data_IF_238551066124
#
_entry.id   IF_238551066124
#
_cell.length_a   1.000
_cell.length_b   1.000
_cell.length_c   1.000
_cell.angle_alpha   90.00
_cell.angle_beta   90.00
_cell.angle_gamma   90.00
#
_symmetry.space_group_name_H-M   'P 1'
#
loop_
_entity.id
_entity.type
_entity.pdbx_description
1 polymer ?
#
# COMPACT_ATOMS: atom_id res chain seq x y z
N UNK A 1 21.34 -5.54 18.52
CA UNK A 1 20.33 -6.35 20.03
C UNK A 1 20.48 -5.06 21.13
N UNK A 2 18.98 -4.61 21.26
CA UNK A 2 18.76 -3.26 22.10
C UNK A 2 18.88 -4.29 23.34
N UNK A 3 19.52 -3.91 24.05
CA UNK A 3 19.62 -4.41 25.75
C UNK A 3 18.61 -4.00 26.68
N UNK A 4 17.42 -4.35 26.66
CA UNK A 4 16.37 -3.81 27.70
C UNK A 4 16.84 -3.64 28.64
N UNK A 5 17.08 -2.16 28.91
CA UNK A 5 17.49 -1.96 30.19
C UNK A 5 16.12 -1.69 31.26
N UNK A 6 16.28 -2.75 31.89
CA UNK A 6 15.18 -3.01 33.36
C UNK A 6 15.02 -1.82 34.10
N UNK A 7 14.80 -0.37 33.65
CA UNK A 7 14.51 0.83 34.11
C UNK A 7 13.85 0.75 35.35
N UNK A 8 14.01 0.98 36.48
CA UNK A 8 13.29 0.39 37.86
C UNK A 8 11.62 1.24 37.95
N UNK A 9 11.62 1.87 36.42
CA UNK A 9 10.21 2.71 36.36
C UNK A 9 9.00 1.88 35.56
N UNK A 10 7.70 2.06 36.29
CA UNK A 10 6.48 1.26 35.78
C UNK A 10 6.34 1.38 34.28
N UNK A 11 6.32 0.74 33.15
CA UNK A 11 5.68 0.96 31.81
C UNK A 11 4.23 2.37 31.86
N UNK A 12 4.14 2.82 30.28
CA UNK A 12 3.37 3.80 30.29
C UNK A 12 1.43 3.09 30.73
N UNK A 13 1.68 1.95 30.75
CA UNK A 13 0.25 1.35 30.79
C UNK A 13 0.23 1.22 32.28
N UNK A 14 0.96 0.33 32.97
CA UNK A 14 1.44 -0.05 34.28
C UNK A 14 0.94 1.87 35.41
N UNK A 15 1.88 2.79 34.83
CA UNK A 15 2.02 4.24 35.56
C UNK A 15 0.44 4.41 35.29
N UNK A 16 -0.66 4.39 33.90
CA UNK A 16 -1.41 5.70 33.71
C UNK A 16 -2.89 4.09 34.54
N UNK A 17 -2.44 2.92 34.54
CA UNK A 17 -3.55 2.01 35.61
C UNK A 17 -3.18 2.52 36.85
N UNK A 18 -2.51 2.93 37.35
CA UNK A 18 -1.98 3.36 38.69
C UNK A 18 -1.11 1.54 39.68
N UNK A 19 -0.94 0.34 38.77
CA UNK A 19 -1.02 -0.67 39.10
C UNK A 19 1.07 -0.85 38.76
N UNK A 20 1.14 -2.19 40.42
CA UNK A 20 2.62 -2.22 39.84
C UNK A 20 2.98 -2.80 38.69
N UNK A 21 4.38 -2.49 37.94
CA UNK A 21 4.66 -3.06 36.79
C UNK A 21 5.43 -4.48 37.16
N UNK A 22 5.22 -5.91 36.82
CA UNK A 22 6.06 -6.76 36.99
C UNK A 22 6.63 -6.96 35.91
N UNK A 23 7.78 -8.03 36.07
CA UNK A 23 9.14 -8.39 35.00
C UNK A 23 7.97 -9.35 33.86
N UNK A 24 7.10 -9.84 33.89
CA UNK A 24 5.97 -10.31 33.05
C UNK A 24 5.11 -9.39 32.23
N UNK A 25 5.28 -8.04 32.26
CA UNK A 25 4.15 -7.28 32.31
C UNK A 25 4.03 -7.38 30.53
N UNK A 26 2.80 -7.65 30.37
CA UNK A 26 2.50 -8.09 28.67
C UNK A 26 2.81 -6.59 27.82
N UNK A 27 2.56 -5.84 28.96
CA UNK A 27 2.30 -3.62 27.89
C UNK A 27 3.89 -3.30 27.98
N UNK A 28 4.85 -4.04 28.79
CA UNK A 28 5.70 -2.76 29.26
C UNK A 28 6.89 -2.99 27.78
N UNK A 29 6.64 -4.08 26.81
CA UNK A 29 7.77 -3.97 25.66
C UNK A 29 7.61 -2.96 24.57
N UNK A 30 5.84 -2.98 24.58
CA UNK A 30 5.57 -2.43 23.80
C UNK A 30 5.03 -0.61 24.17
N UNK A 31 4.77 -0.08 25.69
CA UNK A 31 4.51 0.98 26.15
C UNK A 31 5.35 1.45 27.11
N UNK A 32 6.67 1.96 26.44
CA UNK A 32 7.83 2.67 26.84
C UNK A 32 7.34 3.55 28.08
N UNK A 33 7.64 3.99 29.00
CA UNK A 33 7.36 5.78 29.94
C UNK A 33 7.64 6.47 29.00
N UNK A 34 8.43 6.79 28.49
CA UNK A 34 8.41 7.74 27.14
C UNK A 34 7.13 8.18 26.39
N UNK A 35 6.58 7.42 26.18
CA UNK A 35 5.08 8.03 25.70
C UNK A 35 4.45 7.18 25.91
N UNK A 36 3.77 7.75 27.01
CA UNK A 36 2.39 7.86 28.03
C UNK A 36 1.18 8.18 26.95
N UNK A 37 1.17 9.31 26.13
CA UNK A 37 0.33 9.24 24.85
C UNK A 37 -0.41 8.55 24.36
N UNK A 38 0.64 7.46 23.98
CA UNK A 38 0.40 6.22 23.28
C UNK A 38 -0.30 5.22 23.78
N UNK A 39 -0.15 5.17 25.24
CA UNK A 39 -1.42 4.07 25.82
C UNK A 39 -2.45 5.12 26.38
N UNK A 40 -2.93 5.85 26.42
CA UNK A 40 -3.38 6.57 27.05
C UNK A 40 -5.06 6.71 25.75
N UNK A 41 -4.20 6.71 24.69
CA UNK A 41 -5.36 7.49 23.16
C UNK A 41 -5.89 5.51 23.00
N UNK A 42 -5.02 4.35 23.13
CA UNK A 42 -5.16 2.85 23.11
C UNK A 42 -6.25 2.63 24.08
N UNK A 43 -5.87 2.69 24.96
CA UNK A 43 -6.60 2.72 26.34
C UNK A 43 -8.18 3.18 26.25
N UNK A 44 -8.31 5.08 25.97
CA UNK A 44 -10.08 5.69 25.79
C UNK A 44 -10.10 4.89 24.42
N UNK A 45 -9.58 4.20 23.27
CA UNK A 45 -10.14 3.91 21.94
C UNK A 45 -10.38 2.37 22.06
N UNK A 46 -9.66 1.61 22.54
CA UNK A 46 -9.94 -0.09 22.78
C UNK A 46 -10.04 -0.71 23.89
N UNK A 47 -9.46 0.00 25.17
CA UNK A 47 -9.37 -0.74 26.71
C UNK A 47 -8.42 -1.19 27.05
N UNK A 48 -7.93 -0.90 28.14
CA UNK A 48 -6.90 -1.79 27.92
C UNK A 48 -6.94 -3.88 28.44
N UNK A 49 -8.27 -4.02 28.70
CA UNK A 49 -8.67 -5.29 28.79
C UNK A 49 -8.58 -5.96 27.04
N UNK A 50 -9.32 -5.08 26.53
CA UNK A 50 -9.42 -5.49 24.95
C UNK A 50 -8.26 -5.62 24.24
N UNK A 51 -6.95 -4.93 24.30
CA UNK A 51 -5.99 -4.95 24.18
C UNK A 51 -5.01 -6.00 24.26
N UNK A 52 -5.26 -6.39 25.61
CA UNK A 52 -4.38 -7.43 26.91
C UNK A 52 -5.04 -8.53 26.14
N UNK A 53 -5.96 -8.95 25.48
CA UNK A 53 -6.84 -10.26 24.97
C UNK A 53 -6.03 -9.99 23.74
N UNK A 54 -6.21 -9.23 22.70
CA UNK A 54 -5.62 -8.97 21.03
C UNK A 54 -3.96 -9.90 21.56
N UNK A 55 -3.38 -9.24 22.20
CA UNK A 55 -1.31 -9.27 22.77
C UNK A 55 -1.78 -10.72 22.67
N UNK A 56 -2.21 -11.43 23.63
CA UNK A 56 -2.50 -12.94 23.62
C UNK A 56 -2.65 -13.95 22.59
N UNK A 57 -3.61 -13.38 21.43
CA UNK A 57 -4.13 -14.21 20.37
C UNK A 57 -3.25 -13.95 19.60
N UNK A 58 -2.52 -12.45 19.30
CA UNK A 58 -1.48 -12.28 18.31
C UNK A 58 -0.15 -12.95 18.74
N UNK A 59 0.30 -13.49 17.50
CA UNK A 59 1.98 -14.47 17.53
C UNK A 59 2.90 -13.57 18.32
N UNK A 60 3.93 -13.77 18.89
CA UNK A 60 4.94 -12.60 19.45
C UNK A 60 5.56 -11.92 18.76
N UNK A 61 5.96 -11.83 17.26
CA UNK A 61 6.61 -11.04 16.48
C UNK A 61 6.25 -10.39 15.65
N UNK A 62 4.24 -11.01 15.77
CA UNK A 62 3.89 -9.76 15.35
C UNK A 62 2.95 -8.35 16.22
N UNK A 63 3.54 -8.64 17.36
CA UNK A 63 2.95 -8.01 18.48
C UNK A 63 2.98 -6.44 18.31
N UNK A 64 4.51 -6.27 17.79
CA UNK A 64 4.79 -4.71 17.68
C UNK A 64 3.79 -4.42 16.99
N UNK A 65 3.74 -5.06 15.64
CA UNK A 65 3.33 -4.24 14.67
C UNK A 65 1.61 -4.00 15.11
N UNK A 66 1.10 -4.81 15.77
CA UNK A 66 -0.51 -4.93 16.20
C UNK A 66 -0.24 -3.69 17.18
N UNK A 67 0.67 -3.46 18.30
CA UNK A 67 0.57 -1.89 18.93
C UNK A 67 0.50 -1.18 18.01
N UNK A 68 1.13 -0.68 17.28
CA UNK A 68 1.69 0.05 16.61
C UNK A 68 0.81 0.46 15.33
N UNK A 69 -0.35 -1.03 14.78
CA UNK A 69 -1.61 0.02 14.01
C UNK A 69 -2.30 0.64 15.12
N UNK A 70 -2.76 -0.42 16.39
CA UNK A 70 -3.81 0.31 17.38
C UNK A 70 -3.74 1.61 17.93
N UNK A 71 -2.35 2.01 18.11
CA UNK A 71 -1.44 3.31 17.93
C UNK A 71 -2.09 4.27 17.35
N UNK A 72 -1.64 4.05 16.64
CA UNK A 72 -2.16 4.83 14.85
C UNK A 72 -3.34 5.25 15.28
N UNK A 73 -4.50 4.09 15.01
CA UNK A 73 -5.65 4.04 14.71
C UNK A 73 -6.81 5.21 15.95
N UNK A 74 -6.12 4.37 17.18
CA UNK A 74 -6.52 5.41 18.50
C UNK A 74 -6.18 7.02 18.10
N UNK A 75 -5.44 7.14 17.39
CA UNK A 75 -4.80 8.47 17.29
C UNK A 75 -5.75 9.23 16.82
N UNK A 76 -5.58 8.77 14.95
CA UNK A 76 -6.16 9.07 14.55
C UNK A 76 -7.75 9.16 14.83
N UNK A 77 -8.53 8.79 15.54
CA UNK A 77 -9.59 8.15 15.95
C UNK A 77 -9.93 9.78 16.95
N UNK A 78 -8.74 10.05 18.03
CA UNK A 78 -8.79 11.30 18.32
C UNK A 78 -9.04 12.05 17.76
N UNK A 79 -8.06 12.56 17.10
CA UNK A 79 -8.36 13.67 16.30
C UNK A 79 -9.59 13.85 15.78
N UNK A 80 -10.01 13.05 14.92
CA UNK A 80 -11.39 13.22 14.63
C UNK A 80 -12.46 11.69 14.72
N UNK A 81 -13.16 12.15 15.50
CA UNK A 81 -14.15 10.86 16.74
C UNK A 81 -14.93 10.37 15.39
N UNK A 82 -15.26 11.06 14.43
CA UNK A 82 -16.52 10.57 13.54
C UNK A 82 -15.66 9.16 12.70
N UNK A 83 -15.16 10.02 11.97
CA UNK A 83 -14.21 9.16 10.94
C UNK A 83 -12.68 8.31 11.28
N UNK A 84 -12.32 8.75 12.13
CA UNK A 84 -10.55 8.74 12.33
C UNK A 84 -9.70 7.99 11.29
N UNK A 85 -9.31 6.64 11.01
CA UNK A 85 -8.52 6.29 10.26
C UNK A 85 -9.23 6.54 8.64
N UNK A 86 -10.34 5.94 8.84
CA UNK A 86 -11.45 5.52 7.70
C UNK A 86 -11.43 6.90 6.32
N UNK A 87 -11.51 8.38 7.59
CA UNK A 87 -11.35 9.40 6.67
C UNK A 87 -10.08 9.46 6.12
N UNK A 88 -8.79 9.40 6.81
CA UNK A 88 -7.39 9.35 6.05
C UNK A 88 -7.44 8.37 4.41
N UNK A 89 -8.18 6.93 5.35
CA UNK A 89 -8.57 6.47 3.90
C UNK A 89 -9.21 7.01 2.54
N UNK A 90 -10.16 7.38 3.17
CA UNK A 90 -11.03 8.08 2.29
C UNK A 90 -10.65 9.37 1.06
N UNK A 91 -9.78 10.45 1.86
CA UNK A 91 -8.66 10.76 1.31
C UNK A 91 -7.64 10.26 0.33
N UNK A 92 -7.18 9.10 0.61
CA UNK A 92 -6.33 8.76 -0.09
C UNK A 92 -6.78 8.13 -1.47
N UNK A 93 -7.90 7.41 -1.33
CA UNK A 93 -9.02 6.83 -2.44
C UNK A 93 -8.81 7.45 -3.59
N UNK A 94 -9.46 8.62 -3.24
CA UNK A 94 -10.15 9.93 -4.13
C UNK A 94 -8.67 10.50 -4.46
N UNK A 95 -7.40 10.26 -4.17
CA UNK A 95 -6.42 10.79 -4.32
C UNK A 95 -5.73 9.66 -5.50
N UNK A 96 -5.51 8.53 -4.74
CA UNK A 96 -5.42 7.42 -6.43
C UNK A 96 -6.06 7.67 -7.53
N UNK A 97 -7.63 7.95 -7.39
CA UNK A 97 -8.27 8.06 -8.41
C UNK A 97 -8.06 8.97 -9.61
N UNK A 98 -8.00 10.40 -8.80
CA UNK A 98 -7.54 11.59 -8.93
C UNK A 98 -6.63 11.32 -9.94
N UNK A 99 -5.06 10.59 -9.38
CA UNK A 99 -3.66 10.37 -10.34
C UNK A 99 -4.34 9.61 -11.12
N UNK A 100 -5.01 9.14 -11.04
CA UNK A 100 -4.76 7.64 -12.36
C UNK A 100 -5.45 8.29 -13.19
N UNK A 101 -6.79 9.36 -13.23
CA UNK A 101 -7.12 10.05 -14.36
C UNK A 101 -5.92 11.13 -14.99
N UNK A 102 -5.30 11.88 -14.03
CA UNK A 102 -3.98 12.73 -14.62
C UNK A 102 -3.38 12.12 -15.38
N UNK A 103 -2.65 10.64 -15.48
CA UNK A 103 -1.98 9.80 -16.09
C UNK A 103 -2.87 9.37 -16.94
N UNK A 104 -4.03 8.84 -17.26
CA UNK A 104 -4.43 8.70 -18.11
C UNK A 104 -4.54 9.90 -19.43
N UNK A 105 -5.50 10.77 -18.67
CA UNK A 105 -5.27 12.07 -19.79
C UNK A 105 -3.79 12.62 -20.05
N UNK A 106 -3.11 12.82 -19.29
CA UNK A 106 -1.12 12.83 -20.13
C UNK A 106 -1.03 11.40 -20.52
N UNK A 107 -1.13 10.60 -21.09
CA UNK A 107 -0.96 9.04 -21.31
C UNK A 107 -1.76 9.20 -22.98
N UNK A 108 -2.92 9.68 -22.80
CA UNK A 108 -3.74 9.77 -23.83
C UNK A 108 -3.17 11.07 -25.08
N UNK A 109 -2.63 12.12 -23.78
CA UNK A 109 -1.88 13.09 -24.97
C UNK A 109 -0.60 12.72 -25.36
N UNK A 110 0.14 12.32 -24.87
CA UNK A 110 1.44 11.55 -25.42
C UNK A 110 1.34 10.73 -26.77
N UNK A 111 0.40 9.67 -26.75
CA UNK A 111 -0.27 8.96 -28.02
C UNK A 111 -0.37 10.05 -28.96
N UNK A 112 -1.81 11.23 -28.53
CA UNK A 112 -1.72 11.85 -29.96
C UNK A 112 -0.89 12.37 -30.56
N UNK A 113 0.33 12.96 -29.44
CA UNK A 113 1.69 13.42 -30.42
C UNK A 113 2.69 12.81 -30.98
N UNK A 114 2.58 11.69 -30.62
CA UNK A 114 3.09 10.40 -31.05
C UNK A 114 2.51 9.95 -32.47
N UNK A 115 1.33 9.80 -32.90
CA UNK A 115 0.28 9.29 -34.13
C UNK A 115 0.20 10.79 -34.92
N UNK A 116 0.37 12.11 -34.57
CA UNK A 116 0.52 13.22 -35.46
C UNK A 116 1.45 13.40 -35.74
N UNK A 117 2.76 12.62 -35.73
CA UNK A 117 4.44 13.24 -36.58
C UNK A 117 4.29 12.16 -37.49
N UNK A 118 3.34 11.57 -38.12
CA UNK A 118 3.48 10.89 -39.39
C UNK A 118 3.18 11.85 -40.65
N UNK A 119 4.28 11.97 -40.90
CA UNK A 119 3.90 12.81 -42.48
C UNK A 119 2.97 11.85 -43.36
N UNK A 120 2.22 12.38 -43.62
CA UNK A 120 1.09 11.57 -44.49
C UNK A 120 1.93 11.45 -45.41
N UNK A 121 1.94 10.28 -46.45
CA UNK A 121 2.66 9.78 -47.69
C UNK A 121 2.16 10.70 -49.02
N UNK A 122 2.79 11.90 -49.23
CA UNK A 122 2.40 12.21 -50.42
C UNK A 122 2.16 11.35 -51.79
N UNK A 123 0.61 11.43 -52.17
CA UNK A 123 0.28 10.18 -53.17
C UNK A 123 0.26 11.07 -54.71
N UNK A 124 1.14 11.75 -54.74
CA UNK A 124 1.86 11.73 -56.36
C UNK A 124 3.31 11.14 -56.88
N UNK A 125 3.78 10.49 -57.20
CA UNK A 125 3.74 10.29 -58.94
C UNK A 125 4.00 8.57 -59.13
N UNK A 126 3.15 8.73 -59.95
CA UNK A 126 2.94 7.30 -60.46
C UNK A 126 4.31 6.69 -61.22
N UNK A 127 4.33 5.05 -61.90
CA UNK A 127 4.99 3.79 -62.65
C UNK A 127 6.11 4.12 -62.36
N UNK A 128 6.49 2.73 -62.45
CA UNK A 128 7.60 2.12 -63.01
C UNK A 128 8.11 0.61 -62.42
N UNK A 129 7.69 -0.66 -63.38
CA UNK A 129 8.15 -1.93 -62.84
C UNK A 129 9.73 -1.93 -62.67
N UNK A 130 10.08 -2.60 -61.71
CA UNK A 130 11.49 -3.50 -61.62
C UNK A 130 11.79 -4.43 -60.44
N UNK A 131 11.73 -5.20 -60.88
CA UNK A 131 12.09 -6.42 -59.84
C UNK A 131 13.70 -5.58 -58.62
N UNK A 132 14.27 -6.92 -57.83
CA UNK A 132 15.10 -6.29 -56.75
C UNK A 132 14.71 -6.36 -55.21
N UNK A 133 14.63 -7.78 -55.06
CA UNK A 133 14.83 -7.72 -53.72
C UNK A 133 15.96 -7.16 -52.45
N UNK A 134 15.45 -6.57 -51.32
CA UNK A 134 16.45 -6.21 -50.26
C UNK A 134 15.61 -6.23 -49.05
N UNK A 135 15.86 -7.00 -48.23
CA UNK A 135 15.55 -7.41 -46.75
C UNK A 135 16.04 -6.26 -45.96
N UNK A 136 15.44 -6.18 -45.74
CA UNK A 136 15.71 -4.67 -44.42
C UNK A 136 14.53 -4.95 -43.34
N UNK A 137 15.30 -5.88 -42.32
CA UNK A 137 14.60 -6.10 -40.57
C UNK A 137 14.28 -4.73 -40.20
N UNK A 138 13.37 -4.31 -39.87
CA UNK A 138 13.22 -2.66 -39.03
C UNK A 138 11.52 -3.30 -38.26
N UNK A 139 12.27 -3.87 -37.18
CA UNK A 139 12.38 -2.45 -35.76
C UNK A 139 11.29 -2.56 -34.99
N UNK A 140 10.60 -2.85 -33.79
CA UNK A 140 10.37 -2.66 -32.79
C UNK A 140 9.47 -1.78 -32.56
N UNK A 141 8.19 -2.53 -32.52
CA UNK A 141 6.84 -2.52 -31.41
C UNK A 141 6.85 -2.51 -30.35
N UNK A 142 7.31 -1.09 -29.19
CA UNK A 142 7.38 -1.42 -28.44
C UNK A 142 5.98 -1.64 -27.85
N UNK A 143 5.44 -2.87 -27.35
CA UNK A 143 4.35 -3.54 -26.98
C UNK A 143 4.66 -3.08 -25.65
N UNK A 144 3.93 -2.04 -24.64
CA UNK A 144 3.84 -2.26 -22.97
C UNK A 144 2.86 -3.24 -22.95
N UNK A 145 2.97 -4.22 -21.94
CA UNK A 145 2.26 -5.13 -21.07
C UNK A 145 1.37 -4.03 -19.95
N UNK A 146 0.44 -3.85 -19.93
CA UNK A 146 -0.04 -3.52 -18.91
C UNK A 146 -0.31 -4.67 -17.47
N UNK A 147 0.24 -4.57 -16.16
CA UNK A 147 0.33 -5.45 -15.38
C UNK A 147 -0.88 -5.84 -14.57
N UNK A 148 -2.03 -5.74 -15.37
CA UNK A 148 -3.56 -6.42 -14.90
C UNK A 148 -4.04 -7.49 -15.69
N UNK A 149 -3.84 -7.26 -16.79
CA UNK A 149 -4.49 -8.58 -17.68
C UNK A 149 -3.62 -10.49 -16.84
N UNK A 150 -3.96 -10.41 -15.68
CA UNK A 150 -4.46 -11.71 -15.25
C UNK A 150 -5.46 -13.02 -16.74
N UNK A 151 -4.96 -13.62 -17.32
CA UNK A 151 -4.96 -14.03 -18.13
C UNK A 151 -5.82 -15.58 -17.80
N UNK A 152 -6.87 -15.46 -17.77
CA UNK A 152 -7.22 -16.76 -17.82
C UNK A 152 -8.47 -17.39 -18.48
N UNK A 153 -7.62 -17.63 -20.13
CA UNK A 153 -8.55 -18.41 -21.08
C UNK A 153 -7.16 -19.55 -21.82
N UNK A 154 -7.76 -20.41 -21.43
CA UNK A 154 -6.70 -21.83 -21.88
C UNK A 154 -7.14 -22.81 -20.81
N UNK A 155 -7.77 -24.07 -21.04
CA UNK A 155 -7.63 -25.22 -22.14
C UNK A 155 -9.43 -25.48 -22.56
N UNK A 156 -9.70 -25.64 -24.36
CA UNK A 156 -10.14 -26.24 -24.48
C UNK A 156 -9.23 -27.13 -25.94
N UNK A 157 -9.34 -28.71 -25.31
CA UNK A 157 -8.55 -29.47 -26.18
C UNK A 157 -8.94 -30.81 -25.87
N UNK A 158 -9.90 -31.21 -27.05
CA UNK A 158 -10.76 -32.87 -26.91
C UNK A 158 -9.45 -33.54 -27.28
N UNK A 159 -9.77 -34.77 -27.16
CA UNK A 159 -8.67 -35.90 -27.33
C UNK A 159 -9.10 -37.29 -26.90
N UNK A 160 -10.19 -37.87 -27.06
CA UNK A 160 -10.28 -39.41 -27.11
C UNK A 160 -9.07 -40.47 -26.71
N UNK A 161 -9.05 -41.23 -25.78
CA UNK A 161 -9.59 -42.65 -25.90
C UNK A 161 -9.38 -43.29 -24.37
#
# INVERSE_FOLDING_TARGET
>A
MASSSYSNSPCAACKFLRRKCMPDCIFAPYFPPEEPQKFANVHKIFGASNVSKLLNEVLPHQREDAVNSLAYEAEARMKDPVYGCVGAISVLQRQVIRLQKELDATNADLIRYACNEMPAPNPQFGRRMGHGGVSYDQNSGIYYPSPWNHDTCGERGDGSV
#
